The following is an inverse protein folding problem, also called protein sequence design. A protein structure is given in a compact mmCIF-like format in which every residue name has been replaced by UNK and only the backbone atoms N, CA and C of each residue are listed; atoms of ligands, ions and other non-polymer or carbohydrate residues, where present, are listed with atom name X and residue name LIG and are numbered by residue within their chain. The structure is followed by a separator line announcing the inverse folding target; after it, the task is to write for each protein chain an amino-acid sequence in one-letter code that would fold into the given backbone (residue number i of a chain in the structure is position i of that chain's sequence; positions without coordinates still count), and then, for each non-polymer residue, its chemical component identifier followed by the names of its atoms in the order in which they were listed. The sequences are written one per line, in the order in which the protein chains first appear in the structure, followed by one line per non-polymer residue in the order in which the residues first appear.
data_IF_506910575995
#
_entry.id   IF_506910575995
#
_cell.length_a   1.000
_cell.length_b   1.000
_cell.length_c   1.000
_cell.angle_alpha   90.00
_cell.angle_beta   90.00
_cell.angle_gamma   90.00
#
_symmetry.space_group_name_H-M   'P 1'
#
loop_
_entity.id
_entity.type
_entity.pdbx_description
1 polymer ?
#
# COMPACT_ATOMS: atom_id res chain seq x y z
N UNK A 1 -26.65 26.40 39.75
CA UNK A 1 -27.07 25.30 39.69
C UNK A 1 -27.07 24.76 38.24
N UNK A 2 -28.00 25.51 37.19
CA UNK A 2 -28.45 25.21 35.92
C UNK A 2 -27.22 24.82 35.13
N UNK A 3 -26.23 25.62 35.30
CA UNK A 3 -24.95 25.40 34.31
C UNK A 3 -23.87 24.32 34.31
N UNK A 4 -23.96 23.60 35.21
CA UNK A 4 -23.42 22.26 35.73
C UNK A 4 -24.19 21.19 35.42
N UNK A 5 -25.51 20.70 34.73
CA UNK A 5 -26.13 20.13 34.09
C UNK A 5 -25.92 20.21 33.21
N UNK A 6 -26.37 21.51 32.10
CA UNK A 6 -25.90 21.42 30.83
C UNK A 6 -24.27 21.03 29.91
N UNK A 7 -23.32 21.25 31.40
CA UNK A 7 -21.89 20.78 30.73
C UNK A 7 -21.86 19.38 30.80
N UNK A 8 -22.83 18.47 31.61
CA UNK A 8 -22.50 17.10 32.05
C UNK A 8 -23.37 16.39 30.74
N UNK A 9 -24.67 17.24 30.33
CA UNK A 9 -25.27 16.58 29.26
C UNK A 9 -24.54 16.87 27.84
N UNK A 10 -23.51 17.68 27.84
CA UNK A 10 -22.66 17.96 27.06
C UNK A 10 -21.88 16.65 26.33
N UNK A 11 -21.42 16.44 27.47
CA UNK A 11 -19.84 15.22 27.43
C UNK A 11 -20.02 13.82 26.87
N UNK A 12 -21.99 13.56 27.63
CA UNK A 12 -22.78 12.60 27.70
C UNK A 12 -22.94 12.35 25.75
N UNK A 13 -22.95 13.71 25.16
CA UNK A 13 -23.24 13.68 23.87
C UNK A 13 -22.16 13.28 22.80
N UNK A 14 -20.60 13.64 23.14
CA UNK A 14 -19.74 13.67 22.42
C UNK A 14 -19.72 11.93 21.64
N UNK A 15 -19.32 11.42 20.74
CA UNK A 15 -19.24 10.29 20.25
C UNK A 15 -17.47 10.21 20.12
N UNK A 16 -18.04 8.66 20.74
CA UNK A 16 -16.58 8.36 21.45
C UNK A 16 -16.35 7.46 20.43
N UNK A 17 -15.83 7.67 19.62
CA UNK A 17 -15.49 6.73 18.01
C UNK A 17 -14.18 5.82 18.32
N UNK A 18 -15.15 4.70 17.94
CA UNK A 18 -14.33 2.92 17.40
C UNK A 18 -13.47 3.20 16.36
N UNK A 19 -11.89 3.70 16.70
CA UNK A 19 -11.22 3.71 15.73
C UNK A 19 -10.90 1.76 14.99
N UNK A 20 -11.94 2.05 13.87
CA UNK A 20 -11.14 0.43 13.06
C UNK A 20 -10.06 0.82 12.04
N UNK A 21 -9.49 -0.36 11.92
CA UNK A 21 -8.45 -0.44 11.11
C UNK A 21 -8.92 -0.23 9.65
N UNK A 22 -7.74 1.09 8.94
CA UNK A 22 -9.00 0.85 7.13
C UNK A 22 -8.61 -0.60 6.17
N UNK A 23 -9.36 -0.38 5.27
CA UNK A 23 -9.24 -1.38 4.68
C UNK A 23 -9.31 -0.85 3.06
N UNK A 24 -8.00 -1.49 2.41
CA UNK A 24 -8.12 -1.30 0.59
C UNK A 24 -9.66 -1.47 -0.05
N UNK A 25 -10.41 -0.64 -0.65
CA UNK A 25 -11.17 -0.66 -1.19
C UNK A 25 -11.32 -0.66 -2.65
N UNK A 26 -9.98 -0.05 -3.13
CA UNK A 26 -10.20 -0.07 -4.57
C UNK A 26 -8.58 -0.27 -4.79
N UNK A 27 -8.01 -0.40 -5.64
CA UNK A 27 -6.87 -0.53 -6.63
C UNK A 27 -6.46 -0.12 -7.79
N UNK A 28 -5.43 0.29 -8.19
CA UNK A 28 -5.27 0.74 -9.92
C UNK A 28 -3.67 0.33 -10.01
N UNK A 29 -3.56 -0.49 -11.07
CA UNK A 29 -2.20 -0.59 -11.47
C UNK A 29 -1.54 0.47 -12.42
N UNK A 30 -0.87 1.15 -13.35
CA UNK A 30 0.05 1.90 -14.22
C UNK A 30 1.19 1.47 -14.41
N UNK A 31 0.87 1.21 -16.18
CA UNK A 31 2.40 1.08 -16.85
C UNK A 31 2.77 2.14 -17.63
N UNK A 32 3.92 2.17 -17.76
CA UNK A 32 4.42 3.81 -18.62
C UNK A 32 5.68 3.15 -18.62
N UNK A 33 6.26 3.91 -20.04
CA UNK A 33 7.55 4.25 -20.61
C UNK A 33 8.13 5.43 -19.75
N UNK A 34 9.28 4.88 -19.21
CA UNK A 34 10.33 6.37 -18.28
C UNK A 34 10.90 7.30 -19.66
N UNK A 35 10.78 8.43 -18.93
CA UNK A 35 10.89 9.50 -20.10
C UNK A 35 11.60 10.63 -18.93
N UNK A 36 12.62 10.23 -17.96
CA UNK A 36 12.79 11.35 -17.03
C UNK A 36 11.86 11.72 -15.80
N UNK A 37 9.85 11.58 -16.35
CA UNK A 37 9.05 12.00 -15.26
C UNK A 37 8.16 10.46 -15.07
N UNK A 38 7.80 10.58 -13.58
CA UNK A 38 7.20 9.45 -13.54
C UNK A 38 5.81 10.05 -13.51
N UNK A 39 4.42 8.75 -13.77
CA UNK A 39 3.53 8.82 -13.37
C UNK A 39 2.29 8.42 -12.74
N UNK A 40 1.41 8.44 -12.11
CA UNK A 40 0.33 7.42 -11.35
C UNK A 40 -0.60 7.06 -12.15
N UNK A 41 -1.29 6.42 -11.80
CA UNK A 41 -2.99 5.24 -12.23
C UNK A 41 -3.96 6.40 -12.31
N UNK A 42 -3.83 7.72 -11.26
CA UNK A 42 -4.72 8.91 -11.29
C UNK A 42 -4.47 10.12 -11.83
N UNK A 43 -3.53 10.25 -12.76
CA UNK A 43 -2.69 11.34 -13.54
C UNK A 43 -2.01 12.42 -12.23
N UNK A 44 -1.53 12.00 -11.76
CA UNK A 44 -0.59 12.65 -10.92
C UNK A 44 0.93 12.79 -11.70
N UNK A 45 1.63 13.59 -11.88
CA UNK A 45 3.22 13.65 -12.13
C UNK A 45 4.01 14.22 -11.63
N UNK A 46 5.20 13.62 -11.22
CA UNK A 46 6.08 13.39 -10.15
C UNK A 46 8.01 13.29 -11.01
N UNK A 47 8.67 14.15 -10.37
CA UNK A 47 9.80 14.18 -10.78
C UNK A 47 10.75 12.76 -11.00
N UNK A 48 11.41 11.85 -11.52
CA UNK A 48 11.39 10.56 -11.62
C UNK A 48 13.11 10.58 -11.21
N UNK A 49 13.77 10.26 -10.23
CA UNK A 49 15.28 10.16 -10.51
C UNK A 49 15.74 8.72 -11.12
N UNK A 50 16.66 8.53 -12.07
CA UNK A 50 17.26 7.63 -12.24
C UNK A 50 18.76 7.39 -12.69
N UNK A 51 19.61 6.88 -12.11
CA UNK A 51 20.92 6.50 -12.47
C UNK A 51 21.10 5.67 -13.70
N UNK A 52 20.13 5.14 -14.33
CA UNK A 52 20.19 4.28 -15.45
C UNK A 52 19.97 5.26 -16.86
N UNK A 53 20.51 4.57 -17.69
CA UNK A 53 20.08 5.61 -19.04
C UNK A 53 19.89 4.50 -19.87
N UNK A 54 18.83 3.79 -20.60
CA UNK A 54 18.45 2.92 -21.49
C UNK A 54 17.24 3.28 -22.00
N UNK A 55 16.95 2.91 -23.73
CA UNK A 55 15.50 3.12 -24.05
C UNK A 55 14.58 2.07 -23.59
N UNK A 56 14.67 0.94 -23.18
CA UNK A 56 13.49 -0.09 -22.53
C UNK A 56 13.73 0.46 -20.69
N UNK A 57 12.80 1.32 -21.09
CA UNK A 57 12.35 1.93 -19.15
C UNK A 57 11.15 1.75 -18.81
N UNK A 58 10.47 0.60 -19.02
CA UNK A 58 9.15 0.68 -18.21
C UNK A 58 9.69 0.91 -16.56
N UNK A 59 7.91 0.97 -16.33
CA UNK A 59 8.14 1.63 -14.80
C UNK A 59 6.59 0.95 -14.39
N UNK A 60 6.49 0.15 -13.42
CA UNK A 60 5.06 0.00 -12.69
C UNK A 60 4.44 0.69 -11.40
N UNK A 61 3.91 1.10 -11.73
CA UNK A 61 2.89 2.32 -10.04
C UNK A 61 1.78 1.80 -9.47
N UNK A 62 1.42 1.17 -8.10
CA UNK A 62 0.06 0.37 -7.74
C UNK A 62 -0.41 1.95 -7.09
N UNK A 63 -1.58 2.46 -6.83
CA UNK A 63 -1.94 2.64 -6.28
C UNK A 63 -3.62 2.24 -5.04
N UNK A 64 -3.77 2.37 -4.06
CA UNK A 64 -4.64 2.03 -3.12
C UNK A 64 -5.76 3.11 -2.54
N UNK A 65 -6.82 2.78 -2.67
CA UNK A 65 -7.69 3.59 -2.14
C UNK A 65 -8.11 2.78 -0.94
N UNK A 66 -8.09 3.61 0.50
CA UNK A 66 -8.50 2.87 1.48
C UNK A 66 -9.78 3.23 2.29
N UNK A 67 -10.82 2.67 2.88
CA UNK A 67 -11.94 2.87 2.83
C UNK A 67 -12.18 4.02 4.33
N UNK A 68 -11.03 4.54 4.49
CA UNK A 68 -10.85 5.63 5.82
C UNK A 68 -10.28 7.17 4.45
N UNK A 69 -10.29 6.98 3.20
CA UNK A 69 -10.12 7.86 2.18
C UNK A 69 -8.66 8.44 2.10
N UNK A 70 -8.07 7.78 2.79
CA UNK A 70 -6.20 7.50 2.33
C UNK A 70 -6.20 7.35 0.81
N UNK A 71 -5.16 7.92 0.10
CA UNK A 71 -4.71 7.07 -1.26
C UNK A 71 -3.58 7.05 -0.96
N UNK A 72 -2.66 5.03 -1.05
CA UNK A 72 -1.53 5.20 -1.11
C UNK A 72 -1.07 4.42 -2.28
N UNK A 73 0.37 5.46 -2.82
CA UNK A 73 1.24 5.08 -4.22
C UNK A 73 1.95 4.13 -3.50
N UNK A 74 2.46 3.19 -4.08
CA UNK A 74 3.37 2.33 -4.10
C UNK A 74 4.20 2.12 -5.37
N UNK A 75 5.51 2.72 -5.07
CA UNK A 75 6.75 2.67 -6.35
C UNK A 75 8.21 1.48 -5.76
N UNK A 76 8.51 1.14 -6.59
CA UNK A 76 9.57 0.08 -6.13
C UNK A 76 11.05 1.11 -6.26
N UNK A 77 11.66 1.50 -5.64
CA UNK A 77 13.13 2.45 -5.74
C UNK A 77 14.16 1.39 -5.58
N UNK A 78 15.35 1.25 -6.61
CA UNK A 78 16.43 0.68 -6.42
C UNK A 78 17.58 1.20 -6.31
N UNK A 79 18.27 0.97 -5.37
CA UNK A 79 19.66 1.56 -5.30
C UNK A 79 20.87 0.41 -5.70
N UNK A 80 22.15 1.28 -6.50
CA UNK A 80 23.25 -0.14 -6.28
C UNK A 80 24.18 0.63 -6.18
N UNK A 81 25.55 0.14 -6.96
CA UNK A 81 26.74 1.06 -7.44
C UNK A 81 26.74 2.36 -7.99
N UNK A 82 25.86 1.82 -8.95
CA UNK A 82 25.78 2.92 -10.64
C UNK A 82 24.62 4.51 -9.63
N UNK A 83 23.74 4.10 -8.51
CA UNK A 83 23.35 5.23 -7.64
C UNK A 83 21.85 5.16 -7.31
N UNK A 84 20.88 5.55 -7.03
CA UNK A 84 19.64 5.46 -7.09
C UNK A 84 18.90 5.62 -8.56
N UNK A 85 17.75 4.96 -8.46
CA UNK A 85 16.42 5.08 -9.38
C UNK A 85 14.70 5.15 -8.75
N UNK A 86 14.20 5.50 -9.04
CA UNK A 86 13.48 5.82 -8.34
C UNK A 86 11.99 6.41 -9.40
N UNK A 87 10.98 5.88 -9.89
CA UNK A 87 10.98 4.15 -9.90
C UNK A 87 11.56 3.62 -10.78
N UNK A 88 12.05 2.49 -9.55
CA UNK A 88 12.79 1.15 -10.68
C UNK A 88 12.16 0.49 -11.72
N UNK A 89 12.82 -0.11 -12.70
CA UNK A 89 13.03 -0.27 -14.00
C UNK A 89 11.83 -1.48 -13.63
N UNK A 90 10.66 -1.68 -13.97
CA UNK A 90 9.40 -2.76 -12.95
C UNK A 90 8.43 -2.79 -14.28
N UNK A 91 7.99 -4.12 -14.66
CA UNK A 91 7.11 -4.05 -15.36
C UNK A 91 6.17 -5.26 -14.78
N UNK A 92 4.83 -4.52 -14.64
CA UNK A 92 3.59 -5.49 -14.62
C UNK A 92 3.00 -6.56 -15.85
N UNK A 93 3.88 -7.70 -15.65
CA UNK A 93 3.90 -8.27 -17.13
C UNK A 93 1.94 -8.66 -17.31
N UNK A 94 1.51 -9.12 -16.44
CA UNK A 94 0.01 -9.08 -16.20
C UNK A 94 -0.64 -9.12 -14.94
N UNK A 95 -1.79 -9.16 -14.99
CA UNK A 95 -2.59 -9.25 -13.42
C UNK A 95 -3.54 -10.39 -13.45
N UNK A 96 -4.06 -11.07 -12.99
CA UNK A 96 -5.56 -11.87 -12.79
C UNK A 96 -6.14 -11.23 -11.57
N UNK A 97 -7.69 -11.01 -12.36
CA UNK A 97 -8.78 -10.60 -11.21
C UNK A 97 -9.36 -11.69 -10.54
N UNK A 98 -9.87 -11.66 -9.70
CA UNK A 98 -10.72 -12.50 -8.59
C UNK A 98 -11.20 -13.50 -9.27
N UNK A 99 -11.78 -13.68 -10.60
CA UNK A 99 -12.52 -14.23 -11.16
C UNK A 99 -11.78 -15.52 -11.59
N UNK A 100 -10.14 -15.02 -11.88
CA UNK A 100 -9.37 -15.61 -12.35
C UNK A 100 -9.21 -15.40 -14.05
N UNK A 101 -9.83 -14.31 -14.29
CA UNK A 101 -8.97 -13.78 -15.71
C UNK A 101 -8.17 -13.08 -15.97
N UNK A 102 -6.84 -13.34 -16.75
CA UNK A 102 -5.84 -12.57 -16.42
C UNK A 102 -5.61 -11.26 -18.00
N UNK A 103 -5.73 -10.70 -17.42
CA UNK A 103 -4.77 -9.83 -18.45
C UNK A 103 -3.60 -9.30 -18.89
N UNK A 104 -3.10 -9.69 -19.77
CA UNK A 104 -1.85 -9.32 -20.25
C UNK A 104 -1.44 -7.69 -20.75
N UNK A 105 -0.09 -7.49 -19.93
CA UNK A 105 0.24 -5.84 -20.97
C UNK A 105 1.33 -6.56 -21.71
N UNK A 106 2.06 -7.07 -21.19
CA UNK A 106 3.64 -7.58 -22.08
C UNK A 106 3.19 -9.03 -22.11
N UNK A 107 4.62 -9.77 -23.53
CA UNK A 107 4.65 -11.15 -23.75
C UNK A 107 6.28 -11.23 -23.23
N UNK A 108 6.65 -11.98 -22.59
CA UNK A 108 7.93 -12.28 -22.16
C UNK A 108 8.48 -13.49 -23.34
N UNK A 109 9.20 -13.27 -24.16
CA UNK A 109 9.84 -14.25 -25.18
C UNK A 109 11.21 -14.30 -25.07
N UNK A 110 11.90 -15.55 -24.83
CA UNK A 110 13.52 -15.11 -24.53
C UNK A 110 13.47 -14.22 -23.28
N UNK A 111 14.77 -13.15 -23.94
CA UNK A 111 15.17 -11.98 -23.02
C UNK A 111 14.24 -10.62 -23.67
N UNK A 112 13.58 -11.03 -24.34
CA UNK A 112 12.78 -9.34 -24.81
C UNK A 112 11.36 -9.58 -24.08
N UNK A 113 10.49 -8.39 -23.18
CA UNK A 113 9.63 -7.92 -22.59
C UNK A 113 8.70 -7.34 -23.62
N UNK A 114 7.78 -8.34 -24.27
CA UNK A 114 7.07 -7.16 -26.00
C UNK A 114 5.81 -6.36 -25.22
N UNK A 115 5.77 -5.37 -25.63
CA UNK A 115 3.95 -5.03 -25.48
C UNK A 115 3.03 -5.56 -26.21
N UNK A 116 2.18 -6.45 -25.82
CA UNK A 116 0.99 -6.65 -26.22
C UNK A 116 -0.35 -5.75 -25.75
N UNK A 117 -0.02 -5.04 -25.20
CA UNK A 117 -1.47 -3.83 -24.78
C UNK A 117 -0.64 -2.21 -24.86
N UNK A 118 -1.13 -1.34 -25.69
CA UNK A 118 -0.41 -0.15 -25.23
C UNK A 118 -0.31 0.43 -24.34
N UNK A 119 1.35 1.01 -24.21
CA UNK A 119 1.61 2.09 -23.25
C UNK A 119 0.88 3.59 -23.58
N UNK A 120 0.41 4.61 -22.02
CA UNK A 120 0.49 3.93 -20.59
C UNK A 120 -0.32 3.02 -20.73
N UNK A 121 -0.72 2.17 -19.63
CA UNK A 121 -1.48 1.03 -19.47
C UNK A 121 -2.11 1.36 -18.20
N UNK A 122 -3.47 1.65 -18.14
CA UNK A 122 -4.18 2.10 -16.78
C UNK A 122 -5.49 1.27 -16.42
N UNK A 123 -5.27 0.34 -15.33
CA UNK A 123 -6.73 0.06 -15.14
C UNK A 123 -6.76 -0.26 -13.71
N UNK A 124 -8.32 -0.41 -13.32
CA UNK A 124 -8.80 -0.31 -11.45
C UNK A 124 -8.41 -2.07 -11.66
N UNK A 125 -8.03 -2.32 -10.38
CA UNK A 125 -7.78 -3.80 -9.99
C UNK A 125 -8.35 -4.10 -9.09
N UNK A 126 -9.18 -4.98 -8.90
CA UNK A 126 -10.16 -5.21 -8.19
C UNK A 126 -9.31 -6.08 -6.55
N UNK A 127 -10.39 -5.61 -5.62
CA UNK A 127 -9.06 -6.79 -4.18
C UNK A 127 -9.45 -8.22 -4.28
N UNK A 128 -8.55 -8.79 -4.17
CA UNK A 128 -8.56 -10.18 -4.64
C UNK A 128 -7.82 -10.55 -6.00
N UNK A 129 -7.12 -9.13 -6.56
CA UNK A 129 -6.30 -9.43 -7.73
C UNK A 129 -4.48 -10.18 -7.60
N UNK A 130 -4.11 -10.78 -8.11
CA UNK A 130 -2.88 -11.00 -8.75
C UNK A 130 -2.20 -10.36 -9.29
N UNK A 131 -1.03 -9.40 -8.98
CA UNK A 131 -0.48 -8.62 -10.40
C UNK A 131 1.12 -9.54 -10.44
N UNK A 132 1.43 -10.11 -11.54
CA UNK A 132 3.18 -10.50 -12.10
C UNK A 132 3.89 -9.16 -12.17
N UNK A 133 4.37 -8.87 -11.12
CA UNK A 133 5.52 -7.76 -11.43
C UNK A 133 6.39 -8.21 -11.22
N UNK A 134 7.56 -7.68 -12.39
CA UNK A 134 8.77 -8.16 -12.58
C UNK A 134 9.96 -7.08 -12.99
N UNK A 135 11.37 -7.12 -12.35
CA UNK A 135 12.11 -6.23 -12.24
C UNK A 135 12.85 -6.29 -13.70
N UNK A 136 13.81 -5.34 -14.21
CA UNK A 136 15.05 -5.48 -15.13
C UNK A 136 15.98 -4.50 -13.81
N UNK A 137 17.21 -5.58 -13.74
CA UNK A 137 18.12 -4.99 -12.58
C UNK A 137 19.23 -4.44 -13.81
N UNK A 138 19.21 -4.34 -15.07
CA UNK A 138 20.44 -4.24 -15.93
C UNK A 138 19.45 -3.14 -16.97
N UNK A 139 20.52 -1.89 -17.00
CA UNK A 139 20.21 -1.02 -18.07
C UNK A 139 20.13 -0.69 -19.35
N UNK A 140 20.66 -1.45 -19.68
CA UNK A 140 20.49 -2.01 -21.60
C UNK A 140 20.13 -3.17 -22.06
N UNK A 141 19.20 -3.98 -21.46
CA UNK A 141 18.20 -4.70 -22.22
C UNK A 141 16.56 -4.48 -21.39
N UNK A 142 15.94 -5.75 -22.26
CA UNK A 142 14.72 -5.37 -22.14
C UNK A 142 14.13 -6.64 -21.63
N UNK A 143 15.19 -7.47 -20.61
CA UNK A 143 14.26 -8.86 -20.56
C UNK A 143 13.31 -8.88 -18.69
N UNK A 144 13.21 -7.94 -18.13
CA UNK A 144 12.41 -7.77 -16.92
C UNK A 144 12.43 -9.28 -16.33
N UNK A 145 13.43 -9.99 -15.69
CA UNK A 145 13.90 -11.53 -15.42
C UNK A 145 14.86 -11.31 -14.55
N UNK A 146 15.21 -10.44 -13.88
CA UNK A 146 16.01 -10.21 -12.58
C UNK A 146 15.22 -9.72 -11.09
N UNK A 147 13.74 -9.86 -11.41
CA UNK A 147 12.96 -9.99 -10.33
C UNK A 147 12.09 -10.66 -10.47
N UNK A 148 10.71 -11.38 -9.85
CA UNK A 148 9.21 -11.63 -9.86
C UNK A 148 9.18 -11.21 -8.42
N UNK A 149 7.97 -10.84 -8.31
CA UNK A 149 6.74 -10.86 -6.98
C UNK A 149 5.37 -10.98 -7.75
N UNK A 150 4.72 -12.01 -7.26
CA UNK A 150 3.50 -12.28 -7.24
C UNK A 150 2.74 -11.81 -6.44
N UNK A 151 2.18 -10.49 -6.05
CA UNK A 151 1.14 -9.22 -5.73
C UNK A 151 0.26 -9.83 -5.37
N UNK A 152 -0.64 -10.48 -4.49
CA UNK A 152 -1.74 -10.57 -3.96
C UNK A 152 -2.17 -9.11 -3.67
N UNK A 153 -3.33 -8.57 -3.95
CA UNK A 153 -4.15 -6.99 -3.40
C UNK A 153 -5.29 -7.61 -2.34
N UNK A 154 -5.03 -6.96 -1.07
CA UNK A 154 -5.88 -7.72 -0.30
C UNK A 154 -7.04 -6.95 0.50
N UNK A 155 -7.77 -6.71 1.08
CA UNK A 155 -8.51 -6.11 1.69
C UNK A 155 -7.69 -5.40 3.44
N UNK A 156 -6.77 -5.97 3.66
CA UNK A 156 -5.30 -5.93 4.35
C UNK A 156 -4.21 -5.29 4.08
N UNK A 157 -4.19 -5.01 2.82
CA UNK A 157 -2.69 -4.83 2.05
C UNK A 157 -2.16 -5.70 1.33
N UNK A 158 -1.02 -5.88 1.25
CA UNK A 158 -0.25 -6.87 -0.34
C UNK A 158 0.11 -7.95 0.62
N UNK A 159 0.28 -9.00 -0.01
CA UNK A 159 0.97 -10.40 0.13
C UNK A 159 1.50 -10.82 -1.26
N UNK A 160 2.63 -11.50 -0.85
CA UNK A 160 3.43 -12.19 -1.98
C UNK A 160 4.37 -13.02 -1.42
N UNK A 161 4.12 -14.48 -2.20
CA UNK A 161 5.41 -15.89 -2.19
C UNK A 161 6.24 -15.94 -2.87
N UNK A 162 7.40 -16.62 -2.72
CA UNK A 162 8.18 -17.11 -3.24
C UNK A 162 8.53 -15.96 -4.47
N UNK A 163 8.83 -14.77 -4.08
CA UNK A 163 9.13 -13.80 -4.59
C UNK A 163 10.52 -13.84 -4.91
N UNK A 164 11.16 -13.14 -5.96
CA UNK A 164 13.09 -13.66 -6.60
C UNK A 164 13.43 -12.22 -6.62
N UNK A 165 14.43 -12.30 -6.55
CA UNK A 165 15.00 -11.38 -6.85
C UNK A 165 16.70 -12.26 -7.84
N UNK A 166 16.79 -12.02 -8.76
CA UNK A 166 17.81 -12.68 -9.47
C UNK A 166 18.63 -11.59 -10.45
N UNK A 167 19.84 -11.94 -11.32
CA UNK A 167 20.22 -11.20 -11.91
C UNK A 167 22.06 -10.98 -11.26
N UNK A 168 22.44 -10.11 -12.18
CA UNK A 168 24.77 -10.18 -11.96
C UNK A 168 24.54 -9.10 -10.78
N UNK A 169 23.39 -8.01 -10.81
CA UNK A 169 23.88 -7.04 -9.99
C UNK A 169 23.64 -6.76 -8.33
N UNK A 170 24.25 -6.34 -7.93
CA UNK A 170 23.87 -6.15 -6.47
C UNK A 170 23.47 -5.07 -6.08
N UNK A 171 21.90 -5.06 -5.42
CA UNK A 171 21.13 -3.78 -5.34
C UNK A 171 20.46 -4.08 -3.81
N UNK A 172 19.96 -2.73 -3.40
CA UNK A 172 18.63 -2.21 -2.53
C UNK A 172 17.83 -2.15 -2.89
N UNK A 173 16.43 -3.12 -2.54
CA UNK A 173 15.29 -2.49 -3.35
C UNK A 173 13.97 -2.62 -2.40
N UNK A 174 13.49 -1.40 -2.45
CA UNK A 174 12.19 -1.20 -1.34
C UNK A 174 10.97 -1.53 -2.02
N UNK A 175 9.74 -1.74 -1.57
CA UNK A 175 8.57 -1.22 -1.98
C UNK A 175 8.72 0.10 -0.94
N UNK A 176 8.03 1.30 -1.68
CA UNK A 176 8.27 2.44 -1.11
C UNK A 176 6.59 2.87 -1.43
N UNK A 177 5.85 2.84 -0.15
CA UNK A 177 4.55 3.50 -0.62
C UNK A 177 4.93 4.44 0.03
N UNK A 178 3.71 5.76 -0.43
CA UNK A 178 3.70 7.40 -0.42
C UNK A 178 2.09 7.46 0.06
N UNK A 179 1.92 8.37 1.01
CA UNK A 179 0.56 8.90 1.04
C UNK A 179 0.40 10.16 0.28
N UNK A 180 -0.81 9.89 -0.87
CA UNK A 180 -0.34 10.78 -1.77
C UNK A 180 -0.73 12.65 -1.70
N UNK A 181 -1.70 12.44 -0.78
CA UNK A 181 -1.87 13.80 0.29
C UNK A 181 -0.60 14.43 1.02
N UNK A 182 -0.17 13.28 1.92
CA UNK A 182 0.82 14.14 2.98
C UNK A 182 2.17 13.91 2.63
N UNK A 183 2.07 13.17 1.25
CA UNK A 183 3.58 13.04 0.78
C UNK A 183 4.26 12.22 1.85
N UNK A 184 4.54 11.62 2.72
CA UNK A 184 4.64 10.82 3.85
C UNK A 184 5.12 9.89 3.42
N UNK A 185 5.79 9.09 3.57
CA UNK A 185 7.08 7.74 2.99
C UNK A 185 6.82 6.65 3.98
N UNK A 186 6.76 5.54 3.50
CA UNK A 186 7.01 4.12 4.12
C UNK A 186 8.12 3.53 3.64
N UNK A 187 9.17 2.86 3.79
CA UNK A 187 9.77 2.05 2.92
C UNK A 187 10.08 0.53 3.22
N UNK A 188 9.70 -0.06 2.87
CA UNK A 188 9.95 -1.80 3.25
C UNK A 188 10.95 -2.15 2.53
N UNK A 189 12.12 -2.24 2.66
CA UNK A 189 13.13 -2.98 2.51
C UNK A 189 13.53 -3.84 2.38
N UNK A 190 13.85 -5.17 1.04
CA UNK A 190 13.56 -6.37 0.91
C UNK A 190 15.32 -6.52 1.18
N UNK A 191 15.46 -7.62 1.87
CA UNK A 191 17.01 -8.10 2.16
C UNK A 191 17.69 -7.97 0.50
N UNK A 192 18.71 -7.59 0.99
CA UNK A 192 19.87 -7.09 0.03
C UNK A 192 20.35 -8.38 -0.63
N UNK A 193 20.44 -8.28 -1.87
CA UNK A 193 21.01 -8.93 -3.04
C UNK A 193 22.63 -9.19 -3.03
N UNK A 194 23.05 -10.04 -2.48
CA UNK A 194 24.66 -10.25 -2.44
C UNK A 194 24.73 -10.79 -3.59
N UNK A 195 24.37 -12.25 -4.12
CA UNK A 195 24.49 -12.77 -5.51
C UNK A 195 23.91 -13.73 -5.97
N UNK A 196 24.03 -13.99 -7.16
CA UNK A 196 22.45 -15.00 -7.77
C UNK A 196 21.14 -15.14 -7.09
N UNK A 197 20.65 -15.83 -6.91
CA UNK A 197 19.14 -16.08 -6.98
C UNK A 197 18.51 -16.31 -5.71
N UNK A 198 17.79 -15.11 -5.23
CA UNK A 198 17.55 -15.41 -3.61
C UNK A 198 15.81 -15.35 -3.28
N UNK A 199 15.22 -15.76 -2.22
CA UNK A 199 13.64 -15.92 -2.18
C UNK A 199 13.17 -15.13 -0.97
N UNK A 200 11.50 -14.93 -1.38
CA UNK A 200 11.33 -13.61 -0.34
C UNK A 200 9.58 -14.10 0.02
N UNK A 201 8.85 -14.28 0.71
CA UNK A 201 7.93 -13.76 0.83
C UNK A 201 7.60 -12.75 1.75
N UNK A 202 5.83 -11.88 2.28
CA UNK A 202 6.20 -10.89 2.79
C UNK A 202 4.65 -10.71 2.82
N UNK A 203 4.25 -9.83 3.78
CA UNK A 203 2.88 -9.15 4.19
C UNK A 203 3.39 -8.01 4.19
N UNK A 204 2.88 -6.72 3.39
CA UNK A 204 2.45 -5.09 3.48
C UNK A 204 1.20 -5.24 3.99
N UNK A 205 0.63 -4.99 5.40
CA UNK A 205 -0.14 -4.22 5.53
C UNK A 205 -0.32 -2.51 5.19
N UNK A 206 -1.92 -2.40 4.91
CA UNK A 206 -1.88 -1.04 4.52
C UNK A 206 -3.38 -0.54 6.13
N UNK A 207 -3.10 -1.08 7.08
CA UNK A 207 -3.85 -1.38 8.40
C UNK A 207 -3.34 -0.39 9.55
N UNK A 208 -1.70 0.33 9.49
CA UNK A 208 -1.05 0.41 10.01
C UNK A 208 -0.15 -0.78 11.23
N UNK A 209 -0.04 -1.80 10.96
CA UNK A 209 0.55 -2.88 11.22
C UNK A 209 1.60 -2.69 10.38
N UNK A 210 2.71 -3.45 11.52
CA UNK A 210 4.17 -3.70 10.74
C UNK A 210 3.98 -4.57 9.49
N UNK A 211 5.25 -4.02 8.07
CA UNK A 211 5.19 -4.99 7.42
C UNK A 211 5.98 -6.18 7.62
N UNK A 212 5.74 -7.09 7.40
CA UNK A 212 6.85 -8.32 7.80
C UNK A 212 7.39 -8.98 6.53
N UNK A 213 9.06 -9.14 5.97
CA UNK A 213 9.33 -9.76 5.05
C UNK A 213 9.88 -10.95 5.60
N UNK A 214 9.89 -11.72 4.97
CA UNK A 214 10.55 -13.11 5.07
C UNK A 214 12.00 -13.52 4.24
N UNK A 215 12.68 -13.88 4.67
CA UNK A 215 14.16 -13.77 3.93
C UNK A 215 13.94 -15.96 3.99
N UNK A 216 13.51 -16.46 2.51
CA UNK A 216 13.26 -18.22 2.93
C UNK A 216 14.39 -18.31 1.64
N UNK A 217 15.37 -17.27 1.50
CA UNK A 217 16.53 -17.76 0.66
C UNK A 217 17.67 -18.63 1.53
N UNK A 218 18.87 -19.32 0.79
CA UNK A 218 19.70 -20.23 1.67
C UNK A 218 20.79 -19.57 1.56
N UNK A 219 21.20 -18.17 1.00
CA UNK A 219 22.18 -17.84 0.55
C UNK A 219 22.45 -16.41 0.85
N UNK A 220 21.49 -15.80 1.47
CA UNK A 220 21.64 -14.61 2.24
C UNK A 220 21.76 -14.62 3.55
N UNK A 221 22.53 -13.67 4.41
CA UNK A 221 22.95 -13.51 5.68
C UNK A 221 21.69 -13.66 6.87
N UNK A 222 20.54 -13.25 6.15
CA UNK A 222 19.20 -13.40 6.93
C UNK A 222 18.55 -15.01 6.65
N UNK A 223 18.90 -15.59 5.60
CA UNK A 223 18.43 -17.22 4.89
C UNK A 223 17.53 -17.94 6.47
N UNK A 224 16.61 -18.27 6.62
CA UNK A 224 15.77 -18.66 7.59
C UNK A 224 15.86 -18.07 8.77
N UNK A 225 16.52 -16.98 9.29
CA UNK A 225 16.26 -16.03 10.31
C UNK A 225 15.62 -15.82 10.62
N UNK A 226 14.92 -15.09 11.58
CA UNK A 226 14.04 -14.42 11.91
C UNK A 226 13.40 -12.87 11.04
N UNK A 227 12.07 -13.39 10.84
CA UNK A 227 11.89 -12.18 9.91
C UNK A 227 12.00 -10.74 10.29
N UNK A 228 12.38 -9.82 9.09
CA UNK A 228 12.37 -8.37 8.61
C UNK A 228 10.84 -7.84 9.17
N UNK A 229 11.08 -6.98 10.35
CA UNK A 229 9.60 -6.11 10.45
C UNK A 229 9.90 -4.49 10.06
N UNK A 230 9.20 -4.02 9.36
CA UNK A 230 9.19 -2.37 9.12
C UNK A 230 8.10 -1.89 9.78
N UNK A 231 8.23 -0.94 10.54
CA UNK A 231 6.84 -0.42 11.12
C UNK A 231 6.80 1.10 10.00
N UNK A 232 5.36 1.38 10.16
CA UNK A 232 4.72 2.25 9.43
C UNK A 232 5.67 3.98 10.37
N UNK A 233 5.42 5.24 9.14
CA UNK A 233 6.46 5.96 9.70
C UNK A 233 5.04 6.89 10.56
N UNK A 234 5.48 7.40 11.62
CA UNK A 234 4.68 8.44 12.39
C UNK A 234 2.96 8.20 12.03
N UNK A 235 2.29 7.25 11.98
CA UNK A 235 0.65 6.79 12.21
C UNK A 235 0.29 6.98 10.59
N UNK A 236 1.31 6.75 9.67
CA UNK A 236 1.17 6.71 8.46
C UNK A 236 -0.19 6.06 8.20
N UNK A 237 -0.68 4.99 8.48
CA UNK A 237 -2.12 4.86 7.70
C UNK A 237 -2.68 5.64 9.03
N UNK A 238 -3.63 6.15 8.82
CA UNK A 238 -4.92 6.60 9.63
C UNK A 238 -5.93 5.65 10.17
N UNK A 239 -6.17 5.89 11.34
CA UNK A 239 -7.99 4.82 11.55
C UNK A 239 -8.65 5.32 10.56
N UNK A 240 -9.98 4.14 10.56
CA UNK A 240 -10.93 4.88 10.15
C UNK A 240 -11.77 5.08 11.10
N UNK A 241 -12.47 6.67 10.84
CA UNK A 241 -13.45 7.47 11.94
C UNK A 241 -14.68 6.56 11.83
N UNK A 242 -15.01 5.80 12.34
CA UNK A 242 -16.74 5.03 12.45
C UNK A 242 -16.90 5.92 13.61
N UNK A 243 -18.29 6.78 12.55
CA UNK A 243 -19.25 7.00 13.82
C UNK A 243 -20.08 5.93 14.89
N UNK A 244 -19.37 5.80 15.92
CA UNK A 244 -20.08 4.62 16.98
C UNK A 244 -21.41 5.11 17.16
N UNK A 245 -22.60 4.70 17.06
CA UNK A 245 -23.91 5.09 17.19
C UNK A 245 -23.81 5.23 19.23
N UNK A 246 -23.81 6.20 19.72
CA UNK A 246 -23.33 7.15 20.78
C UNK A 246 -25.06 6.34 21.54
N UNK A 247 -25.16 4.90 22.43
CA UNK A 247 -25.66 4.60 23.16
C UNK A 247 -26.55 6.03 23.78
N UNK A 248 -28.12 5.85 22.92
CA UNK A 248 -28.81 7.08 23.93
C UNK A 248 -28.95 6.24 25.20
N UNK A 249 -28.95 7.21 26.85
CA UNK A 249 -28.84 6.74 27.88
C UNK A 249 -29.71 7.10 28.13
N UNK A 250 -31.04 5.84 27.33
CA UNK A 250 -32.15 6.50 27.90
C UNK A 250 -32.68 6.28 29.11
N UNK A 251 -31.79 5.68 29.96
CA UNK A 251 -31.67 5.59 31.66
C UNK A 251 -31.81 7.22 32.30
N UNK A 252 -30.71 8.02 31.69
CA UNK A 252 -30.37 9.19 32.16
C UNK A 252 -31.86 10.14 31.64
N UNK A 253 -32.00 10.21 29.70
CA UNK A 253 -33.41 10.77 29.61
C UNK A 253 -34.33 10.34 30.02
N UNK A 254 -34.92 9.26 30.42
CA UNK A 254 -36.00 8.85 31.59
C UNK A 254 -35.90 9.91 32.75
N UNK A 255 -34.89 9.57 33.50
CA UNK A 255 -34.56 10.04 34.73
C UNK A 255 -34.43 11.62 34.59
N UNK A 256 -34.26 12.58 33.72
CA UNK A 256 -34.24 14.06 33.77
C UNK A 256 -35.89 14.42 33.55
N UNK A 257 -36.62 13.52 32.46
CA UNK A 257 -37.69 13.84 31.96
C UNK A 257 -38.80 13.64 33.83
N UNK A 258 -37.87 12.75 34.83
CA UNK A 258 -39.14 12.40 36.04
C UNK A 258 -38.48 13.30 37.17
N UNK A 259 -37.24 13.33 36.57
CA UNK A 259 -37.27 14.76 37.86
C UNK A 259 -37.58 16.40 36.90
N UNK A 260 -37.13 16.76 36.02
CA UNK A 260 -38.11 17.52 35.22
C UNK A 260 -39.59 17.67 35.71
N UNK A 261 -40.57 16.48 35.39
CA UNK A 261 -41.97 16.51 35.73
C UNK A 261 -41.87 17.01 37.39
N UNK A 262 -41.13 15.90 38.43
CA UNK A 262 -41.10 16.46 39.63
C UNK A 262 -41.20 17.91 40.02
N UNK A 263 -40.11 18.69 39.71
CA UNK A 263 -39.76 19.83 39.87
C UNK A 263 -40.77 21.01 39.59
N UNK A 264 -41.45 20.69 38.04
CA UNK A 264 -42.64 21.24 37.77
C UNK A 264 -43.82 21.02 38.76
N UNK A 265 -44.13 19.89 38.93
CA UNK A 265 -45.59 19.40 40.01
C UNK A 265 -45.06 20.31 41.13
N UNK A 266 -44.16 20.46 41.60
CA UNK A 266 -43.50 20.41 43.21
C UNK A 266 -43.64 22.19 43.35
N UNK A 267 -43.71 22.62 42.39
CA UNK A 267 -43.88 24.45 42.08
C UNK A 267 -45.06 24.70 42.44
N UNK A 268 -46.20 23.57 41.95
CA UNK A 268 -47.65 24.33 41.88
C UNK A 268 -48.68 24.07 43.00
N UNK A 269 -47.62 23.68 44.40
CA UNK A 269 -48.06 23.32 45.66
C UNK A 269 -47.16 24.09 46.79
#
# INVERSE_FOLDING_TARGET
MIYIYILNIMILLSPAYAEDAPKVVKSYIGVYEYNGTYYDPLGNTFDGVSSYSGSDYNYAVVVYELDNGQTIRQTVPLTDNGGTTDPAPTAAISWTDPDGNTHDIFEQISTQTNNVTSLPYVAEIPVGSQIDLKMNDNYNDDNYADGEWKLNITENGITFKNATQYGGYHHNLSFKLTDIDTNETWNITMPYKNSGRDYYSGIIPLNGSNATIYDISGSTPNAGGDPLTYEPTNNFIKPKATPTKTPIPVGALMASMILITYFISSRDN
#
